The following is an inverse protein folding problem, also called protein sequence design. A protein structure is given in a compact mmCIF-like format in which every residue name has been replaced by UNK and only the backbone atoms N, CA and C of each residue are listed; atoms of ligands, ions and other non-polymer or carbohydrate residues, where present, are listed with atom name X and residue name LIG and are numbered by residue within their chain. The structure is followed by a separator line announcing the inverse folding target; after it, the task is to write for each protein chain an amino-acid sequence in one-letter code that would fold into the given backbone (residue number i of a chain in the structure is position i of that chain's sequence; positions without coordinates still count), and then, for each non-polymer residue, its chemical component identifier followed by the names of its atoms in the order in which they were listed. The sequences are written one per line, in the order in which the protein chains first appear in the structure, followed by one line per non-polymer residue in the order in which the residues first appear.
data_IF_499163682301
#
_entry.id   IF_499163682301
#
_cell.length_a   1.000
_cell.length_b   1.000
_cell.length_c   1.000
_cell.angle_alpha   90.00
_cell.angle_beta   90.00
_cell.angle_gamma   90.00
#
_symmetry.space_group_name_H-M   'P 1'
#
loop_
_entity.id
_entity.type
_entity.pdbx_description
1 polymer ?
#
# COMPACT_ATOMS: atom_id res chain seq x y z
N UNK A 1 39.43 16.29 -17.97
CA UNK A 1 39.74 14.58 -17.76
C UNK A 1 39.25 14.69 -16.02
N UNK A 2 39.77 14.66 -15.37
CA UNK A 2 39.76 14.14 -13.86
C UNK A 2 38.47 14.41 -12.95
N UNK A 3 37.84 15.83 -13.57
CA UNK A 3 36.33 16.23 -12.81
C UNK A 3 35.50 15.19 -13.37
N UNK A 4 35.72 14.46 -14.79
CA UNK A 4 34.33 13.99 -15.22
C UNK A 4 34.29 12.41 -14.52
N UNK A 5 35.41 12.22 -13.89
CA UNK A 5 35.31 10.84 -13.05
C UNK A 5 34.54 11.18 -11.78
N UNK A 6 34.79 12.26 -11.52
CA UNK A 6 33.71 12.90 -10.34
C UNK A 6 32.18 12.92 -10.27
N UNK A 7 32.21 13.31 -11.49
CA UNK A 7 30.82 13.36 -12.03
C UNK A 7 30.46 12.25 -11.78
N UNK A 8 30.85 10.93 -12.59
CA UNK A 8 29.99 9.94 -12.44
C UNK A 8 30.17 9.53 -11.06
N UNK A 9 30.28 9.51 -10.29
CA UNK A 9 30.34 9.35 -8.79
C UNK A 9 28.76 9.72 -8.36
N UNK A 10 28.89 10.55 -8.78
CA UNK A 10 27.45 11.72 -8.85
C UNK A 10 26.44 11.11 -9.10
N UNK A 11 26.72 10.91 -10.57
CA UNK A 11 24.96 10.24 -11.01
C UNK A 11 25.08 8.48 -10.33
N UNK A 12 25.86 7.93 -9.73
CA UNK A 12 26.05 7.00 -9.29
C UNK A 12 24.99 6.89 -8.19
N UNK A 13 25.38 7.74 -7.77
CA UNK A 13 24.14 8.22 -6.28
C UNK A 13 23.18 8.33 -6.66
N UNK A 14 22.79 8.44 -7.37
CA UNK A 14 20.96 9.26 -8.03
C UNK A 14 20.48 7.98 -8.04
N UNK A 15 21.19 7.52 -8.92
CA UNK A 15 20.69 5.88 -9.33
C UNK A 15 20.72 5.21 -7.78
N UNK A 16 20.91 5.11 -7.01
CA UNK A 16 20.50 4.39 -6.11
C UNK A 16 19.34 5.05 -5.22
N UNK A 17 19.49 6.40 -5.23
CA UNK A 17 18.03 7.49 -4.54
C UNK A 17 16.99 7.21 -5.31
N UNK A 18 16.39 5.69 -5.91
CA UNK A 18 15.06 5.04 -6.11
C UNK A 18 14.27 5.78 -4.97
N UNK A 19 13.90 7.24 -5.09
CA UNK A 19 12.36 7.13 -4.22
C UNK A 19 11.46 6.07 -3.94
N UNK A 20 11.13 6.25 -2.84
CA UNK A 20 9.69 5.50 -2.61
C UNK A 20 8.45 6.32 -3.46
N UNK A 21 7.72 5.95 -4.02
CA UNK A 21 6.48 5.94 -4.99
C UNK A 21 5.09 6.01 -3.43
N UNK A 22 4.41 6.28 -4.14
CA UNK A 22 3.04 6.46 -3.49
C UNK A 22 1.67 6.31 -4.33
N UNK A 23 0.89 5.15 -3.88
CA UNK A 23 -0.06 4.69 -4.45
C UNK A 23 -1.57 4.89 -3.95
N UNK A 24 -2.27 5.14 -4.66
CA UNK A 24 -4.32 5.10 -3.85
C UNK A 24 -4.88 4.60 -4.67
N UNK A 25 -5.78 4.12 -3.64
CA UNK A 25 -6.52 3.03 -3.98
C UNK A 25 -7.96 2.41 -2.78
N UNK A 26 -8.37 1.88 -3.37
CA UNK A 26 -9.43 0.85 -2.64
C UNK A 26 -8.11 -0.43 -2.06
N UNK A 27 -8.25 -0.66 -0.78
CA UNK A 27 -7.62 -1.48 0.25
C UNK A 27 -8.87 -3.16 -0.05
N UNK A 28 -8.12 -3.96 -0.06
CA UNK A 28 -9.29 -5.10 0.08
C UNK A 28 -7.90 -6.35 0.88
N UNK A 29 -9.04 -7.64 1.12
CA UNK A 29 -8.29 -8.89 1.63
C UNK A 29 -7.78 -9.28 0.44
N UNK A 30 -6.69 -9.50 0.27
CA UNK A 30 -6.40 -10.00 -1.04
C UNK A 30 -6.68 -11.21 -0.92
N UNK A 31 -6.65 -12.60 -0.33
CA UNK A 31 -7.27 -13.74 -0.93
C UNK A 31 -8.94 -13.60 -1.16
N UNK A 32 -9.44 -12.90 -0.73
CA UNK A 32 -10.83 -12.81 -1.08
C UNK A 32 -10.91 -12.11 -2.20
N UNK A 33 -10.31 -11.07 -2.80
CA UNK A 33 -10.02 -10.77 -4.11
C UNK A 33 -10.03 -11.94 -5.09
N UNK A 34 -8.85 -12.75 -4.77
CA UNK A 34 -8.30 -13.55 -5.44
C UNK A 34 -9.30 -14.60 -6.23
N UNK A 35 -10.19 -14.97 -5.00
CA UNK A 35 -10.73 -15.84 -5.17
C UNK A 35 -12.27 -15.41 -6.22
N UNK A 36 -13.20 -13.76 -5.62
CA UNK A 36 -14.27 -13.43 -6.32
C UNK A 36 -14.06 -12.13 -7.19
N UNK A 37 -12.62 -11.90 -7.37
CA UNK A 37 -12.64 -10.63 -7.97
C UNK A 37 -13.14 -9.49 -7.72
N UNK A 38 -13.82 -9.14 -6.85
CA UNK A 38 -14.97 -8.01 -6.56
C UNK A 38 -14.63 -7.59 -5.54
N UNK A 39 -14.14 -6.01 -5.87
CA UNK A 39 -13.79 -5.41 -4.56
C UNK A 39 -14.62 -4.80 -3.53
N UNK A 40 -16.09 -4.95 -4.22
CA UNK A 40 -17.52 -4.39 -3.04
C UNK A 40 -17.30 -5.51 -2.26
N UNK A 41 -16.84 -6.96 -2.26
CA UNK A 41 -17.47 -8.16 -1.62
C UNK A 41 -15.82 -8.46 -0.35
N UNK A 42 -14.84 -7.93 -1.15
CA UNK A 42 -13.51 -8.20 -0.19
C UNK A 42 -12.76 -7.26 0.91
N UNK A 43 -13.61 -6.57 1.11
CA UNK A 43 -13.12 -5.25 2.11
C UNK A 43 -12.32 -6.04 3.09
N UNK A 44 -11.41 -5.52 3.91
CA UNK A 44 -10.84 -5.91 4.94
C UNK A 44 -11.65 -6.18 6.15
N UNK A 45 -11.30 -7.54 6.76
CA UNK A 45 -12.42 -7.45 7.84
C UNK A 45 -10.55 -7.81 9.65
N UNK A 46 -11.17 -8.32 10.60
CA UNK A 46 -10.33 -8.03 11.83
C UNK A 46 -10.10 -9.67 11.50
N UNK A 47 -9.71 -10.44 10.60
CA UNK A 47 -8.79 -11.95 10.18
C UNK A 47 -8.39 -11.55 9.11
N UNK A 48 -8.36 -10.67 7.82
CA UNK A 48 -7.60 -10.53 7.46
C UNK A 48 -5.58 -10.12 7.26
N UNK A 49 -5.25 -11.12 7.03
CA UNK A 49 -4.21 -11.13 7.18
C UNK A 49 -2.73 -10.54 5.54
N UNK A 50 -3.48 -10.95 4.82
CA UNK A 50 -2.77 -10.25 3.38
C UNK A 50 -3.77 -9.13 2.80
N UNK A 51 -3.09 -7.98 2.19
CA UNK A 51 -4.18 -7.11 1.44
C UNK A 51 -3.31 -6.83 0.21
N UNK A 52 -4.12 -6.08 -0.61
CA UNK A 52 -4.17 -5.88 -1.86
C UNK A 52 -4.71 -4.45 -1.84
N UNK A 53 -3.83 -3.38 -2.49
CA UNK A 53 -4.14 -2.07 -3.33
C UNK A 53 -4.60 -2.00 -4.95
N UNK A 54 -5.97 -2.10 -4.74
CA UNK A 54 -6.76 -1.50 -5.77
C UNK A 54 -6.34 -0.15 -6.61
N UNK A 55 -5.53 -0.68 -7.40
CA UNK A 55 -5.10 1.19 -8.07
C UNK A 55 -5.32 1.00 -9.78
N UNK A 56 -7.15 1.83 -10.19
CA UNK A 56 -7.00 1.91 -11.11
C UNK A 56 -7.46 0.21 -11.63
N UNK A 57 -8.24 -0.40 -10.66
CA UNK A 57 -9.06 -1.61 -10.65
C UNK A 57 -7.77 -2.66 -11.02
N UNK A 58 -6.46 -2.25 -10.81
CA UNK A 58 -5.68 -3.50 -10.72
C UNK A 58 -5.00 -3.61 -9.51
N UNK A 59 -4.65 -4.77 -9.19
CA UNK A 59 -4.60 -5.28 -7.67
C UNK A 59 -2.91 -5.38 -7.28
N UNK A 60 -2.32 -4.92 -6.52
CA UNK A 60 -1.31 -4.50 -5.82
C UNK A 60 -0.87 -5.34 -5.22
N UNK A 61 -0.32 -6.80 -4.48
CA UNK A 61 -0.39 -7.41 -2.80
C UNK A 61 0.95 -6.50 -2.55
N UNK A 62 0.84 -6.31 -1.49
CA UNK A 62 1.80 -6.20 -0.22
C UNK A 62 2.90 -6.87 0.19
N UNK A 63 3.92 -6.21 0.56
CA UNK A 63 4.81 -7.56 1.42
C UNK A 63 4.53 -7.96 2.67
N UNK A 64 5.14 -8.69 3.28
CA UNK A 64 5.16 -8.91 4.75
C UNK A 64 4.80 -7.64 5.59
N UNK A 65 6.14 -6.68 5.63
CA UNK A 65 5.82 -5.62 6.20
C UNK A 65 4.58 -4.90 5.92
N UNK A 66 4.40 -4.49 4.26
CA UNK A 66 2.95 -4.07 4.13
C UNK A 66 1.57 -4.33 5.00
N UNK A 67 1.88 -6.01 4.93
CA UNK A 67 0.53 -6.21 5.03
C UNK A 67 0.32 -6.16 6.65
N UNK A 68 1.70 -6.26 7.31
CA UNK A 68 1.61 -6.02 9.08
C UNK A 68 1.09 -4.44 9.67
N UNK A 69 1.58 -3.14 8.48
CA UNK A 69 1.60 -2.13 8.64
C UNK A 69 0.00 -1.96 8.39
N UNK A 70 -1.03 -2.28 7.33
CA UNK A 70 -2.05 -2.44 6.61
C UNK A 70 -2.91 -2.86 7.42
N UNK A 71 -2.45 -4.04 8.26
CA UNK A 71 -3.36 -4.21 9.72
C UNK A 71 -3.32 -3.83 11.27
N UNK A 72 -2.30 -2.86 10.70
CA UNK A 72 -2.28 -2.03 12.37
C UNK A 72 -2.99 -0.70 11.75
N UNK A 73 -3.07 -0.16 10.31
CA UNK A 73 -3.78 0.87 10.77
C UNK A 73 -5.15 0.97 10.30
N UNK A 74 -5.29 -0.85 9.99
CA UNK A 74 -7.42 -0.85 9.49
C UNK A 74 -7.54 -1.45 11.02
N UNK A 75 -6.94 -1.66 11.99
CA UNK A 75 -7.76 -1.58 13.73
C UNK A 75 -7.69 -0.54 14.38
N UNK A 76 -6.47 0.91 14.38
CA UNK A 76 -6.77 1.72 14.32
C UNK A 76 -7.84 3.16 13.86
N UNK A 77 -8.28 2.59 11.98
CA UNK A 77 -8.93 3.23 11.25
C UNK A 77 -10.47 2.49 12.57
N UNK A 78 -10.99 1.11 12.63
CA UNK A 78 -12.05 0.66 13.09
C UNK A 78 -12.01 1.26 14.44
N UNK A 79 -11.14 1.83 15.62
CA UNK A 79 -11.30 2.21 16.62
C UNK A 79 -11.92 3.60 16.49
N UNK A 80 -11.48 4.07 15.60
CA UNK A 80 -11.98 5.59 15.19
C UNK A 80 -13.18 6.08 14.19
N UNK A 81 -13.58 4.66 14.08
CA UNK A 81 -15.35 4.71 13.07
C UNK A 81 -16.08 4.51 14.13
N UNK A 82 -15.73 4.52 15.46
CA UNK A 82 -16.96 4.10 16.61
C UNK A 82 -17.60 5.63 16.47
N UNK A 83 -17.38 6.94 16.16
CA UNK A 83 -17.56 8.36 15.89
C UNK A 83 -18.91 8.55 15.96
N UNK A 84 -20.00 8.93 16.51
CA UNK A 84 -21.28 8.85 16.13
C UNK A 84 -21.61 9.38 15.40
N UNK A 85 -20.92 10.72 15.00
CA UNK A 85 -21.60 11.56 13.88
C UNK A 85 -20.48 11.14 12.10
N UNK A 86 -20.16 9.79 12.25
CA UNK A 86 -20.02 8.97 10.93
C UNK A 86 -20.00 7.70 11.04
N UNK A 87 -21.48 7.36 9.60
CA UNK A 87 -21.65 6.11 9.04
C UNK A 87 -20.70 5.26 9.38
N UNK A 88 -20.52 3.70 9.76
CA UNK A 88 -19.26 3.21 9.18
C UNK A 88 -19.53 3.00 7.44
N UNK A 89 -18.01 3.33 7.01
CA UNK A 89 -17.90 2.87 5.44
C UNK A 89 -17.48 1.63 5.53
N UNK A 90 -17.15 0.61 4.87
CA UNK A 90 -17.05 -0.29 4.49
C UNK A 90 -15.89 -0.31 3.67
N UNK A 91 -15.91 0.60 2.89
CA UNK A 91 -14.93 0.77 1.48
C UNK A 91 -13.60 1.65 2.48
N UNK A 92 -12.91 0.89 1.88
CA UNK A 92 -11.36 1.67 2.45
C UNK A 92 -10.37 1.60 1.81
N UNK A 93 -10.21 3.02 1.45
CA UNK A 93 -9.41 3.83 0.51
C UNK A 93 -7.76 4.10 1.65
N UNK A 94 -7.07 3.42 1.09
CA UNK A 94 -5.65 3.85 1.63
C UNK A 94 -4.70 4.72 0.42
N UNK A 95 -3.68 5.40 1.30
CA UNK A 95 -2.62 5.89 0.60
C UNK A 95 -1.16 4.56 0.96
N UNK A 96 -0.43 3.99 -0.09
CA UNK A 96 0.52 3.24 0.12
C UNK A 96 1.75 4.13 -0.23
N UNK A 97 3.30 3.87 0.72
CA UNK A 97 4.09 4.32 -0.37
C UNK A 97 5.50 3.50 0.17
N UNK A 98 5.96 3.06 -0.92
CA UNK A 98 6.59 1.87 -1.17
C UNK A 98 7.28 1.93 -2.40
N UNK A 99 7.87 0.61 -3.02
CA UNK A 99 8.30 0.21 -4.16
C UNK A 99 7.64 -0.56 -4.78
N UNK A 100 7.25 -0.14 -6.14
CA UNK A 100 6.38 -1.12 -7.19
C UNK A 100 7.43 -2.08 -8.02
N UNK A 101 7.09 -2.98 -7.61
CA UNK A 101 7.71 -4.24 -9.13
C UNK A 101 6.83 -4.95 -9.36
N UNK A 102 6.69 -5.08 -10.86
CA UNK A 102 5.54 -6.05 -11.24
C UNK A 102 3.87 -5.63 -10.50
N UNK A 103 3.56 -6.62 -9.93
CA UNK A 103 2.10 -6.05 -9.66
C UNK A 103 2.51 -6.61 -8.01
N UNK A 104 3.62 -6.07 -7.12
CA UNK A 104 3.59 -5.81 -5.72
C UNK A 104 4.47 -4.61 -5.52
N UNK A 105 3.58 -4.11 -4.23
CA UNK A 105 4.68 -2.75 -3.45
C UNK A 105 5.09 -3.15 -2.44
N UNK A 106 6.42 -3.21 -2.95
CA UNK A 106 7.70 -3.76 -1.52
C UNK A 106 7.82 -2.79 -1.01
N UNK A 107 8.95 -2.76 0.06
CA UNK A 107 9.24 -2.01 1.22
C UNK A 107 8.49 -1.10 1.24
N UNK A 108 7.38 -1.79 1.66
CA UNK A 108 6.08 -0.59 2.11
C UNK A 108 6.66 0.32 3.39
N UNK A 109 6.56 1.65 3.20
CA UNK A 109 6.87 2.55 4.45
C UNK A 109 5.99 3.18 5.50
N UNK A 110 4.82 3.37 4.76
CA UNK A 110 3.90 3.75 5.42
C UNK A 110 2.28 3.47 4.56
N UNK A 111 1.35 2.98 5.46
CA UNK A 111 0.09 2.67 5.37
C UNK A 111 -1.26 3.94 5.55
N UNK A 112 -1.85 4.66 4.56
CA UNK A 112 -2.37 5.83 5.42
C UNK A 112 -3.92 5.39 4.92
N UNK A 113 -4.67 5.39 5.99
CA UNK A 113 -6.26 4.88 5.74
C UNK A 113 -6.94 6.20 5.92
N UNK A 114 -7.90 6.24 4.95
CA UNK A 114 -9.22 6.88 4.83
C UNK A 114 -10.67 6.54 5.32
#
# INVERSE_FOLDING_TARGET
MRRSAKLFALLGVFSVLALAESWQGRLVDARCFEQSKSATTCDPTSSTTTFALLVADKPYMLDETGNTKAGEAWKNRADRASDPGQPPSTEVMAKITGTKEGDHILNVETVELR
#
